data_IF_355045339916
#
_entry.id   IF_355045339916
#
_cell.length_a   1.000
_cell.length_b   1.000
_cell.length_c   1.000
_cell.angle_alpha   90.00
_cell.angle_beta   90.00
_cell.angle_gamma   90.00
#
_symmetry.space_group_name_H-M   'P 1'
#
loop_
_entity.id
_entity.type
_entity.pdbx_description
1 polymer ?
#
# COMPACT_ATOMS: atom_id res chain seq x y z
N UNK A 1 39.43 28.62 15.85
CA UNK A 1 40.26 28.05 14.82
C UNK A 1 40.48 26.39 15.67
N UNK A 2 40.39 26.44 16.77
CA UNK A 2 40.68 25.31 17.87
C UNK A 2 39.30 24.20 17.60
N UNK A 3 37.95 25.06 17.58
CA UNK A 3 36.87 24.12 17.76
C UNK A 3 36.55 23.55 16.23
N UNK A 4 36.89 23.79 15.41
CA UNK A 4 36.74 23.44 14.05
C UNK A 4 37.51 22.31 13.03
N UNK A 5 39.11 22.10 14.27
CA UNK A 5 39.72 21.12 13.77
C UNK A 5 39.27 20.04 14.80
N UNK A 6 38.84 20.50 15.79
CA UNK A 6 38.24 19.35 16.83
C UNK A 6 36.92 18.37 16.19
N UNK A 7 36.43 19.35 15.49
CA UNK A 7 34.76 18.77 14.79
C UNK A 7 34.80 18.17 13.72
N UNK A 8 36.28 18.11 12.88
CA UNK A 8 36.74 17.56 11.57
C UNK A 8 37.29 16.18 12.09
N UNK A 9 38.19 16.48 13.24
CA UNK A 9 38.74 15.17 13.86
C UNK A 9 37.65 14.07 14.35
N UNK A 10 36.51 14.45 14.64
CA UNK A 10 35.58 13.93 15.09
C UNK A 10 35.27 13.09 13.85
N UNK A 11 34.32 14.30 13.15
CA UNK A 11 33.85 13.18 11.89
C UNK A 11 35.26 12.40 10.78
N UNK A 12 35.96 12.27 11.20
CA UNK A 12 37.16 11.58 10.25
C UNK A 12 37.51 10.06 11.46
N UNK A 13 37.16 10.51 12.98
CA UNK A 13 37.36 9.12 13.86
C UNK A 13 35.74 8.51 13.75
N UNK A 14 34.96 8.94 13.26
CA UNK A 14 33.64 8.41 13.18
C UNK A 14 33.34 7.40 11.74
N UNK A 15 34.39 8.38 10.98
CA UNK A 15 34.25 7.28 9.13
C UNK A 15 35.11 6.49 9.56
N UNK A 16 36.30 6.17 10.40
CA UNK A 16 37.44 5.37 10.24
C UNK A 16 36.81 4.53 10.89
N UNK A 17 35.88 4.15 11.84
CA UNK A 17 35.67 3.05 12.88
C UNK A 17 34.15 2.06 12.18
N UNK A 18 34.86 1.46 10.93
CA UNK A 18 34.26 0.27 10.76
C UNK A 18 33.71 -0.89 11.77
N UNK A 19 32.39 -0.61 11.82
CA UNK A 19 31.16 -1.53 12.15
C UNK A 19 31.86 -2.36 13.36
N UNK A 20 31.05 -2.26 14.40
CA UNK A 20 30.48 -2.66 15.57
C UNK A 20 29.73 -1.89 16.66
N UNK A 21 28.79 -1.36 16.61
CA UNK A 21 28.36 -0.24 16.85
C UNK A 21 26.28 -0.19 17.22
N UNK A 22 26.16 -0.95 18.57
CA UNK A 22 24.91 -0.69 18.99
C UNK A 22 24.02 -0.24 18.40
N UNK A 23 23.80 0.12 17.34
CA UNK A 23 22.53 0.94 16.13
C UNK A 23 21.30 1.02 17.22
N UNK A 24 20.75 2.23 17.64
CA UNK A 24 19.57 2.41 18.25
C UNK A 24 18.80 2.09 17.34
N UNK A 25 17.56 1.14 17.16
CA UNK A 25 16.12 1.31 16.65
C UNK A 25 15.61 1.72 15.99
N UNK A 26 15.90 2.11 14.96
CA UNK A 26 15.15 3.80 14.63
C UNK A 26 13.28 4.03 15.49
N UNK A 27 12.97 5.30 15.59
CA UNK A 27 11.69 4.64 16.38
C UNK A 27 10.31 4.76 15.01
N UNK A 28 10.90 4.73 14.38
CA UNK A 28 9.86 4.04 13.19
C UNK A 28 9.52 2.85 12.84
N UNK A 29 11.03 2.53 13.24
CA UNK A 29 11.07 1.06 13.05
C UNK A 29 10.06 0.14 14.16
N UNK A 30 10.18 1.05 16.06
CA UNK A 30 9.60 0.71 16.78
C UNK A 30 8.44 0.58 16.80
N UNK A 31 7.60 1.70 16.05
CA UNK A 31 6.56 1.68 15.46
C UNK A 31 5.83 0.98 14.72
N UNK A 32 6.58 0.78 13.81
CA UNK A 32 5.67 -0.25 12.36
C UNK A 32 5.82 -1.77 13.02
N UNK A 33 7.12 -1.88 13.78
CA UNK A 33 6.81 -3.33 14.69
C UNK A 33 5.96 -3.17 15.90
N UNK A 34 5.64 -2.49 16.29
CA UNK A 34 4.25 -2.63 17.37
C UNK A 34 2.79 -2.66 16.48
N UNK A 35 2.88 -1.83 15.50
CA UNK A 35 1.10 -1.86 14.67
C UNK A 35 1.67 -3.26 13.90
N UNK A 36 2.41 -4.11 13.77
CA UNK A 36 2.38 -5.63 13.41
C UNK A 36 2.18 -6.17 14.13
N UNK A 37 2.58 -6.18 15.48
CA UNK A 37 2.43 -7.00 16.75
C UNK A 37 0.81 -7.06 16.74
N UNK A 38 0.31 -5.90 17.17
CA UNK A 38 -1.02 -5.40 17.25
C UNK A 38 -2.01 -5.69 16.05
N UNK A 39 -1.33 -6.25 14.64
CA UNK A 39 -2.46 -6.61 13.89
C UNK A 39 -3.29 -7.61 14.20
N UNK A 40 -4.39 -8.06 13.73
CA UNK A 40 -5.50 -8.70 14.18
C UNK A 40 -5.84 -9.18 12.42
N UNK A 41 -5.96 -10.44 12.13
CA UNK A 41 -6.06 -10.71 10.70
C UNK A 41 -7.64 -10.16 10.33
N UNK A 42 -7.54 -9.66 9.26
CA UNK A 42 -8.98 -8.89 8.69
C UNK A 42 -9.05 -10.06 7.41
N UNK A 43 -10.51 -10.10 7.38
CA UNK A 43 -11.02 -11.00 6.26
C UNK A 43 -10.66 -10.67 5.01
N UNK A 44 -10.07 -11.06 4.14
CA UNK A 44 -9.48 -10.82 2.72
C UNK A 44 -8.73 -10.26 2.75
N UNK A 45 -7.38 -9.58 3.85
CA UNK A 45 -6.57 -9.73 3.56
C UNK A 45 -5.17 -10.23 3.89
N UNK A 46 -4.45 -10.40 2.91
CA UNK A 46 -3.28 -11.25 3.28
C UNK A 46 -2.02 -9.98 3.29
N UNK A 47 -1.15 -10.56 4.68
CA UNK A 47 -0.44 -9.41 4.90
C UNK A 47 1.32 -10.20 4.67
N UNK A 48 2.03 -9.82 4.24
CA UNK A 48 3.76 -10.35 4.27
C UNK A 48 4.29 -9.52 4.49
N UNK A 49 5.58 -9.49 5.34
CA UNK A 49 6.67 -8.43 5.32
C UNK A 49 7.71 -9.37 5.76
N UNK A 50 8.91 -8.88 5.29
CA UNK A 50 10.73 -9.41 5.62
C UNK A 50 10.80 -10.16 7.04
N UNK A 51 11.14 -11.48 7.12
CA UNK A 51 11.47 -12.22 8.26
C UNK A 51 12.31 -11.97 9.39
N UNK A 52 13.25 -10.71 8.73
CA UNK A 52 14.26 -10.07 9.26
C UNK A 52 13.71 -9.38 10.76
N UNK A 53 12.27 -9.01 10.57
CA UNK A 53 11.69 -7.84 11.40
C UNK A 53 11.45 -6.80 11.33
N UNK A 54 12.08 -6.44 10.14
CA UNK A 54 12.04 -4.82 9.56
C UNK A 54 10.82 -4.85 8.88
N UNK A 55 9.41 -4.60 8.96
CA UNK A 55 8.27 -4.50 8.51
C UNK A 55 7.91 -2.66 7.63
N UNK A 56 9.39 -2.40 7.07
CA UNK A 56 9.23 -1.14 6.23
C UNK A 56 8.83 -1.51 4.85
N UNK A 57 9.05 -2.45 4.11
CA UNK A 57 8.54 -2.79 3.44
C UNK A 57 7.24 -4.08 3.84
N UNK A 58 5.58 -3.76 3.08
CA UNK A 58 4.85 -5.11 3.53
C UNK A 58 4.18 -5.36 2.31
N UNK A 59 4.31 -6.60 1.83
CA UNK A 59 3.15 -6.58 0.95
C UNK A 59 1.58 -7.35 1.07
N UNK A 60 0.63 -6.80 0.31
CA UNK A 60 -0.66 -7.14 0.74
C UNK A 60 -1.33 -7.79 -0.17
N UNK A 61 -2.18 -8.16 -0.21
CA UNK A 61 -3.33 -9.28 -1.11
C UNK A 61 -4.67 -8.89 -0.53
N UNK A 62 -5.13 -8.36 -1.26
CA UNK A 62 -6.58 -7.75 -0.82
C UNK A 62 -7.81 -8.44 -1.95
N UNK A 63 -8.94 -9.62 -1.22
CA UNK A 63 -9.45 -10.27 -1.72
C UNK A 63 -11.00 -10.15 -1.70
N UNK A 64 -11.31 -9.36 -1.76
CA UNK A 64 -12.81 -9.03 -1.51
C UNK A 64 -14.31 -10.14 -2.04
N UNK A 65 -14.73 -10.39 -0.94
CA UNK A 65 -16.03 -11.50 -0.73
C UNK A 65 -17.22 -10.92 -1.35
N UNK A 66 -17.13 -9.33 -1.26
CA UNK A 66 -18.49 -9.15 -1.67
C UNK A 66 -18.15 -7.71 -3.21
N UNK A 67 -19.42 -7.22 -3.60
CA UNK A 67 -19.08 -6.05 -4.24
C UNK A 67 -18.83 -6.26 -5.81
N UNK A 68 -18.54 -5.37 -6.67
CA UNK A 68 -18.21 -5.14 -7.62
C UNK A 68 -17.23 -6.31 -8.06
N UNK A 69 -16.12 -6.37 -7.07
CA UNK A 69 -14.83 -6.87 -7.57
C UNK A 69 -14.80 -7.85 -6.54
N UNK A 70 -15.61 -8.66 -5.89
CA UNK A 70 -15.81 -10.10 -5.38
C UNK A 70 -15.16 -11.17 -6.38
N UNK A 71 -14.14 -11.83 -5.58
CA UNK A 71 -13.43 -13.50 -6.36
C UNK A 71 -12.20 -12.58 -7.18
N UNK A 72 -11.73 -11.32 -6.78
CA UNK A 72 -10.64 -11.27 -6.82
C UNK A 72 -9.58 -10.84 -5.98
N UNK A 73 -8.37 -11.08 -6.31
CA UNK A 73 -7.03 -10.70 -5.91
C UNK A 73 -6.20 -9.90 -5.89
N UNK A 74 -5.99 -8.66 -5.14
CA UNK A 74 -5.45 -7.46 -5.77
C UNK A 74 -4.16 -7.38 -4.57
N UNK A 75 -2.88 -7.26 -5.59
CA UNK A 75 -1.34 -7.28 -4.93
C UNK A 75 -1.12 -5.93 -4.68
N UNK A 76 -0.25 -5.58 -3.62
CA UNK A 76 -0.33 -3.86 -3.13
C UNK A 76 1.35 -4.29 -2.50
N UNK A 77 1.83 -3.13 -2.86
CA UNK A 77 3.17 -2.48 -2.15
C UNK A 77 2.42 -1.50 -0.90
N UNK A 78 3.68 -1.86 0.08
CA UNK A 78 3.41 -0.65 1.15
C UNK A 78 4.69 -0.31 1.60
N UNK A 79 5.25 0.76 1.46
CA UNK A 79 6.45 1.25 1.89
C UNK A 79 6.35 2.37 3.10
N UNK A 80 6.57 2.31 3.78
CA UNK A 80 6.88 2.29 5.35
C UNK A 80 8.11 3.68 5.60
N UNK A 81 7.39 5.20 5.40
CA UNK A 81 9.15 5.84 5.52
C UNK A 81 9.27 5.84 6.88
N UNK A 82 10.75 6.49 6.59
CA UNK A 82 11.75 6.46 7.74
C UNK A 82 11.49 7.17 8.71
N UNK A 83 10.38 8.46 8.54
CA UNK A 83 10.13 9.10 9.38
C UNK A 83 8.22 8.93 10.06
N UNK A 84 8.20 7.70 9.76
CA UNK A 84 6.59 7.14 10.17
C UNK A 84 6.77 7.25 11.80
N UNK A 85 5.55 7.45 12.64
CA UNK A 85 4.37 8.06 11.69
C UNK A 85 3.94 9.46 11.29
N UNK A 86 5.02 9.89 11.50
CA UNK A 86 5.05 11.65 11.25
C UNK A 86 4.46 11.91 9.47
N UNK A 87 4.85 10.68 8.60
CA UNK A 87 4.09 10.60 7.32
C UNK A 87 3.68 9.31 7.20
N UNK A 88 2.08 9.45 6.18
CA UNK A 88 1.67 8.04 6.08
C UNK A 88 2.04 7.45 5.15
N UNK A 89 2.15 5.50 5.37
CA UNK A 89 2.98 4.74 4.65
C UNK A 89 2.26 5.02 2.81
N UNK A 90 2.95 4.87 1.88
CA UNK A 90 2.98 4.84 0.41
C UNK A 90 2.01 3.71 0.28
N UNK A 91 1.20 3.24 -0.79
CA UNK A 91 0.67 2.53 -1.27
C UNK A 91 1.51 2.68 -2.81
N UNK A 92 1.25 1.10 -3.63
CA UNK A 92 0.89 1.12 -4.69
C UNK A 92 0.28 0.09 -5.35
N UNK A 93 -0.85 -0.69 -5.61
CA UNK A 93 -1.45 -1.99 -6.53
C UNK A 93 -0.55 -1.76 -7.53
N UNK A 94 -0.19 -3.28 -7.63
CA UNK A 94 0.68 -3.79 -8.59
C UNK A 94 -0.29 -4.34 -9.69
N UNK A 95 -1.24 -4.19 -9.57
CA UNK A 95 -2.54 -4.53 -11.01
C UNK A 95 -2.76 -3.40 -11.17
N UNK A 96 -2.83 -3.86 -12.94
CA UNK A 96 -3.32 -2.58 -13.51
C UNK A 96 -5.21 -3.05 -13.31
N UNK A 97 -6.11 -2.52 -12.76
CA UNK A 97 -7.47 -2.66 -12.83
C UNK A 97 -8.10 -1.16 -12.86
N UNK A 98 -9.77 -1.78 -13.24
CA UNK A 98 -10.45 -0.73 -13.65
C UNK A 98 -11.21 -0.04 -12.06
N UNK A 99 -10.96 0.72 -11.37
CA UNK A 99 -11.19 1.48 -10.27
C UNK A 99 -10.99 2.78 -10.21
N UNK A 100 -12.17 3.17 -9.28
CA UNK A 100 -12.43 4.62 -9.25
C UNK A 100 -10.51 5.51 -8.69
N UNK A 101 -10.38 4.93 -7.57
CA UNK A 101 -9.96 5.37 -6.71
C UNK A 101 -8.44 4.67 -6.91
N UNK A 102 -7.50 3.85 -7.98
CA UNK A 102 -6.47 3.69 -8.35
C UNK A 102 -6.59 3.80 -9.53
N UNK A 103 -4.99 4.36 -10.16
CA UNK A 103 -4.52 5.02 -11.47
C UNK A 103 -3.79 3.48 -12.05
N UNK A 104 -3.78 4.10 -13.32
CA UNK A 104 -2.80 3.12 -14.63
C UNK A 104 -1.76 2.63 -14.18
N UNK A 105 -0.97 3.50 -13.27
CA UNK A 105 0.48 3.59 -13.07
C UNK A 105 0.26 2.89 -10.91
N UNK A 106 -1.04 2.14 -10.46
CA UNK A 106 -1.08 1.88 -9.45
C UNK A 106 -1.22 2.87 -8.29
N UNK A 107 -1.01 3.67 -8.14
CA UNK A 107 -1.43 5.11 -7.61
C UNK A 107 -2.79 5.12 -6.76
N UNK A 108 -3.01 4.95 -5.14
CA UNK A 108 -3.90 4.96 -4.51
C UNK A 108 -4.35 6.38 -4.10
N UNK A 109 -5.53 6.42 -3.97
CA UNK A 109 -6.18 7.75 -3.37
C UNK A 109 -7.05 6.96 -1.86
N UNK A 110 -6.38 7.51 -1.02
CA UNK A 110 -7.35 6.99 0.01
C UNK A 110 -6.66 8.04 0.78
N UNK A 111 -8.13 8.32 1.50
CA UNK A 111 -8.09 10.14 2.43
C UNK A 111 -6.98 9.90 3.46
N UNK A 112 -7.20 8.96 4.28
CA UNK A 112 -5.92 8.52 5.62
C UNK A 112 -4.58 8.85 5.40
N UNK A 113 -4.57 8.04 3.96
CA UNK A 113 -2.92 8.30 3.36
C UNK A 113 -2.36 9.81 2.90
N UNK A 114 -3.21 10.74 2.93
CA UNK A 114 -3.12 12.00 2.60
C UNK A 114 -3.48 13.02 3.94
N UNK A 115 -4.53 13.65 3.56
CA UNK A 115 -4.99 14.98 4.26
C UNK A 115 -5.85 14.50 5.77
N UNK A 116 -5.89 12.77 5.82
CA UNK A 116 -6.56 12.69 7.11
C UNK A 116 -5.57 11.95 7.88
N UNK A 117 -4.49 11.72 7.34
CA UNK A 117 -3.54 11.09 7.84
C UNK A 117 -3.06 11.80 9.42
N UNK A 118 -2.79 10.98 10.72
CA UNK A 118 -2.64 11.07 11.99
C UNK A 118 -1.64 10.10 11.99
N UNK A 119 -0.72 10.55 13.07
CA UNK A 119 0.39 9.09 13.62
C UNK A 119 -0.21 8.73 14.36
N UNK A 120 -1.46 8.80 14.94
CA UNK A 120 -2.31 8.15 16.10
C UNK A 120 -3.10 6.90 15.29
N UNK A 121 -3.03 6.82 13.28
CA UNK A 121 -3.95 6.23 12.77
C UNK A 121 -2.75 4.60 13.02
N UNK A 122 -3.16 3.75 12.82
CA UNK A 122 -2.32 2.22 12.75
C UNK A 122 -2.13 1.29 11.06
N UNK A 123 -1.49 0.83 11.36
CA UNK A 123 -1.11 -0.26 9.67
C UNK A 123 -2.58 -0.75 9.54
N UNK A 124 -2.89 -1.57 11.06
CA UNK A 124 -4.47 -2.36 10.54
C UNK A 124 -5.66 -1.34 9.84
N UNK A 125 -5.97 -0.09 10.71
CA UNK A 125 -6.62 0.76 10.06
C UNK A 125 -6.61 1.09 8.70
N UNK A 126 -5.17 0.83 7.99
CA UNK A 126 -4.85 1.68 7.27
C UNK A 126 -4.87 0.10 5.99
N UNK A 127 -5.13 -0.96 6.23
CA UNK A 127 -5.15 -2.25 5.70
C UNK A 127 -7.06 -2.57 5.41
N UNK A 128 -7.35 -2.18 6.08
CA UNK A 128 -9.02 -2.02 6.05
C UNK A 128 -9.33 -1.02 5.25
N UNK A 129 -8.71 -0.07 5.26
CA UNK A 129 -9.05 1.10 4.78
C UNK A 129 -8.89 0.91 3.01
N UNK A 130 -7.66 -0.01 2.66
CA UNK A 130 -7.40 -0.73 1.10
C UNK A 130 -8.71 -1.19 0.91
N UNK A 131 -9.02 -2.29 1.49
CA UNK A 131 -9.90 -2.98 1.38
C UNK A 131 -11.22 -2.58 1.02
N UNK A 132 -11.44 -1.44 2.24
CA UNK A 132 -12.84 -0.74 1.71
C UNK A 132 -12.81 0.04 0.99
N UNK A 133 -12.15 0.11 -0.19
CA UNK A 133 -12.16 0.70 -1.45
C UNK A 133 -12.62 0.00 -2.28
N UNK A 134 -12.17 -1.73 -2.04
CA UNK A 134 -13.07 -2.50 -2.85
C UNK A 134 -14.61 -2.34 -3.17
N UNK A 135 -14.83 -2.54 -1.77
CA UNK A 135 -16.36 -2.93 -1.03
C UNK A 135 -16.95 -1.33 -1.10
N UNK A 136 -16.66 -0.34 -0.92
CA UNK A 136 -17.45 1.06 -0.97
C UNK A 136 -16.47 2.20 -2.15
N UNK A 137 -16.28 1.43 -3.46
CA UNK A 137 -15.57 2.67 -4.38
C UNK A 137 -16.31 4.11 -4.33
N UNK A 138 -15.17 5.27 -4.33
CA UNK A 138 -16.05 6.25 -3.97
C UNK A 138 -15.54 7.30 -5.41
N UNK A 139 -16.47 7.89 -6.01
CA UNK A 139 -16.51 8.39 -7.38
C UNK A 139 -16.45 9.91 -6.51
N UNK A 140 -16.17 10.40 -5.63
CA UNK A 140 -15.31 11.47 -5.34
C UNK A 140 -13.69 12.03 -5.62
N UNK A 141 -13.20 12.87 -6.35
CA UNK A 141 -11.79 13.09 -6.33
C UNK A 141 -11.07 11.63 -7.09
N UNK A 142 -11.78 11.36 -8.39
CA UNK A 142 -10.95 10.08 -8.79
C UNK A 142 -10.33 10.35 -9.33
N UNK A 143 -9.10 9.07 -9.44
CA UNK A 143 -8.12 8.99 -9.97
C UNK A 143 -7.96 8.44 -11.26
N UNK A 144 -8.90 7.58 -11.62
CA UNK A 144 -9.86 7.05 -12.85
C UNK A 144 -11.24 7.16 -13.35
N UNK A 145 -11.05 8.71 -13.85
CA UNK A 145 -12.63 9.45 -14.26
C UNK A 145 -13.50 8.72 -15.04
N UNK A 146 -13.36 7.63 -15.53
CA UNK A 146 -14.13 6.62 -16.81
C UNK A 146 -15.07 5.94 -15.67
N UNK A 147 -14.36 5.19 -14.67
CA UNK A 147 -14.40 4.25 -13.70
C UNK A 147 -15.12 4.89 -12.54
N UNK A 148 -15.03 6.23 -12.24
CA UNK A 148 -16.09 6.89 -11.22
C UNK A 148 -17.27 7.27 -12.06
N UNK A 149 -17.47 7.89 -13.31
CA UNK A 149 -18.50 8.18 -13.96
C UNK A 149 -19.37 7.37 -14.52
N UNK A 150 -19.17 5.80 -14.52
CA UNK A 150 -19.38 4.84 -14.76
C UNK A 150 -20.13 4.74 -13.46
N UNK A 151 -19.48 4.36 -12.24
CA UNK A 151 -20.20 4.28 -10.91
C UNK A 151 -21.21 5.00 -10.52
N UNK A 152 -21.14 6.19 -10.74
CA UNK A 152 -21.95 7.52 -10.36
C UNK A 152 -23.11 7.18 -11.72
N UNK A 153 -22.82 7.19 -12.85
CA UNK A 153 -24.13 7.23 -13.55
C UNK A 153 -24.87 5.99 -14.02
N UNK A 154 -24.22 5.55 -14.02
CA UNK A 154 -24.48 3.62 -14.70
C UNK A 154 -23.85 2.51 -14.08
N UNK A 155 -24.80 2.02 -12.85
CA UNK A 155 -23.85 0.80 -12.30
C UNK A 155 -23.79 -0.40 -12.99
N UNK A 156 -24.57 -0.93 -13.95
CA UNK A 156 -24.59 -1.94 -14.21
C UNK A 156 -23.60 -1.94 -15.14
N UNK A 157 -23.22 -0.63 -16.12
CA UNK A 157 -22.23 -0.71 -16.47
C UNK A 157 -20.42 -0.87 -15.67
N UNK A 158 -20.53 0.09 -14.97
CA UNK A 158 -19.71 -0.56 -13.81
C UNK A 158 -19.26 -1.67 -14.08
N UNK A 159 -19.73 -2.43 -13.31
CA UNK A 159 -20.14 -3.72 -13.07
C UNK A 159 -19.57 -5.02 -13.92
N UNK A 160 -20.21 -4.46 -14.91
CA UNK A 160 -19.71 -4.90 -16.49
C UNK A 160 -18.10 -5.22 -17.01
N UNK A 161 -17.80 -3.73 -16.49
CA UNK A 161 -16.47 -2.98 -16.93
C UNK A 161 -15.34 -3.62 -15.68
N UNK A 162 -15.90 -3.79 -14.68
CA UNK A 162 -15.15 -4.28 -13.45
C UNK A 162 -15.02 -5.77 -13.82
N UNK A 163 -16.13 -6.81 -14.07
CA UNK A 163 -15.76 -7.92 -14.46
C UNK A 163 -15.19 -8.40 -15.83
N UNK A 164 -15.41 -7.50 -16.70
CA UNK A 164 -14.26 -7.48 -18.21
C UNK A 164 -12.67 -7.06 -17.71
N UNK A 165 -13.02 -6.10 -17.12
CA UNK A 165 -11.26 -6.16 -16.63
C UNK A 165 -10.55 -6.87 -15.53
N UNK A 166 -11.28 -7.90 -14.68
CA UNK A 166 -10.55 -8.77 -13.65
C UNK A 166 -10.51 -9.86 -14.43
N UNK A 167 -11.33 -10.36 -15.59
CA UNK A 167 -11.07 -11.20 -16.63
C UNK A 167 -9.79 -11.01 -17.20
N UNK A 168 -8.74 -10.04 -17.48
CA UNK A 168 -7.91 -9.31 -18.39
C UNK A 168 -8.71 -8.89 -19.61
N UNK A 169 -9.42 -8.38 -19.38
CA UNK A 169 -10.14 -8.01 -21.07
C UNK A 169 -9.65 -6.29 -21.41
N UNK A 170 -10.16 -5.79 -22.05
CA UNK A 170 -9.58 -3.97 -22.08
C UNK A 170 -10.75 -3.06 -22.38
N UNK A 171 -10.51 -1.97 -21.91
CA UNK A 171 -11.53 -1.29 -21.67
C UNK A 171 -10.60 0.55 -22.92
N UNK A 172 -11.42 0.97 -23.92
CA UNK A 172 -10.90 2.21 -24.37
C UNK A 172 -9.68 2.13 -25.03
N UNK A 173 -8.95 1.07 -25.28
CA UNK A 173 -7.67 0.49 -25.49
C UNK A 173 -6.94 0.37 -24.41
N UNK A 174 -7.17 0.50 -23.61
CA UNK A 174 -6.00 0.22 -22.22
C UNK A 174 -6.25 -1.45 -21.61
N UNK A 175 -5.44 -2.28 -21.90
CA UNK A 175 -5.65 -3.28 -21.38
C UNK A 175 -5.28 -3.82 -19.90
N UNK A 176 -6.71 -4.71 -18.89
CA UNK A 176 -5.53 -4.68 -17.50
C UNK A 176 -5.55 -5.69 -17.52
N UNK A 177 -4.82 -6.12 -16.42
CA UNK A 177 -4.76 -7.31 -15.69
C UNK A 177 -5.66 -8.44 -15.37
N UNK A 178 -5.65 -9.81 -15.25
CA UNK A 178 -5.92 -10.82 -15.10
C UNK A 178 -5.68 -10.97 -13.53
N UNK A 179 -7.08 -10.58 -12.52
CA UNK A 179 -7.04 -11.30 -11.29
C UNK A 179 -8.34 -12.06 -10.72
N UNK A 180 -8.86 -12.47 -11.16
CA UNK A 180 -10.21 -13.68 -11.10
C UNK A 180 -8.88 -14.81 -10.98
N UNK A 181 -9.33 -15.81 -10.24
CA UNK A 181 -8.63 -17.12 -10.59
C UNK A 181 -7.31 -17.43 -10.61
N UNK A 182 -6.76 -16.71 -9.52
CA UNK A 182 -5.08 -16.83 -9.58
C UNK A 182 -4.74 -17.90 -8.76
N UNK A 183 -5.10 -19.49 -9.25
CA UNK A 183 -5.01 -20.42 -8.46
C UNK A 183 -3.39 -20.18 -7.74
N UNK A 184 -3.67 -19.82 -6.74
CA UNK A 184 -2.38 -20.07 -5.83
C UNK A 184 -0.85 -19.83 -6.37
N UNK A 185 -0.78 -18.49 -6.64
CA UNK A 185 0.64 -17.82 -7.49
C UNK A 185 1.31 -17.81 -6.25
N UNK A 186 2.00 -19.33 -5.85
CA UNK A 186 3.70 -19.59 -5.09
C UNK A 186 4.98 -19.04 -5.82
N UNK A 187 4.48 -17.32 -5.78
CA UNK A 187 5.60 -16.57 -5.88
C UNK A 187 6.60 -16.70 -4.40
N UNK A 188 7.45 -17.38 -4.04
CA UNK A 188 8.41 -17.66 -3.63
C UNK A 188 9.29 -15.92 -3.69
N UNK A 189 9.39 -15.12 -2.36
CA UNK A 189 10.68 -14.66 -2.37
C UNK A 189 11.11 -14.27 -1.35
#
# INVERSE_FOLDING_TARGET
MLKLKKLQQRKQEEQNSGINGNSSIPPSILRAKRDMQEYENIPGVEVKYDPGNRPMHVSLVVSPVEGYYAGGKFQFECEIPQDYPHNAPEFRCLNKIYHPNIDLEGHVCLNILRSDWKPTLSLQLVFAGILHLFLQPNPTDPLNKDAANDLAKTPEEFARHVRNSMAGGSFNGVAFDRVENLSSYNGYY
#
